data_IF_155313861623
#
_entry.id   IF_155313861623
#
_cell.length_a   1.000
_cell.length_b   1.000
_cell.length_c   1.000
_cell.angle_alpha   90.00
_cell.angle_beta   90.00
_cell.angle_gamma   90.00
#
_symmetry.space_group_name_H-M   'P 1'
#
loop_
_entity.id
_entity.type
_entity.pdbx_description
1 polymer ?
#
# COMPACT_ATOMS: atom_id res chain seq x y z
N UNK A 1 11.40 6.02 19.78
CA UNK A 1 11.17 4.78 19.26
C UNK A 1 11.85 4.72 17.69
N UNK A 2 11.95 4.43 16.71
CA UNK A 2 13.01 4.13 15.83
C UNK A 2 12.39 5.02 14.52
N UNK A 3 11.30 5.39 14.83
CA UNK A 3 10.55 6.86 13.76
C UNK A 3 10.68 7.79 14.74
N UNK A 4 11.40 8.02 15.67
CA UNK A 4 11.07 9.44 16.97
C UNK A 4 11.59 10.64 16.35
N UNK A 5 12.42 10.86 15.21
CA UNK A 5 12.87 11.82 14.94
C UNK A 5 12.20 12.19 12.91
N UNK A 6 11.33 11.35 12.99
CA UNK A 6 11.30 11.21 11.06
C UNK A 6 9.75 12.46 11.67
N UNK A 7 9.92 13.51 10.31
CA UNK A 7 9.05 14.61 10.03
C UNK A 7 8.44 14.47 9.28
N UNK A 8 9.12 12.95 7.92
CA UNK A 8 8.09 13.62 6.48
C UNK A 8 8.89 11.92 6.10
N UNK A 9 7.93 10.96 5.08
CA UNK A 9 8.22 10.19 4.72
C UNK A 9 7.90 10.53 3.02
N UNK A 10 9.21 10.00 2.52
CA UNK A 10 8.72 9.78 0.73
C UNK A 10 8.80 8.33 0.41
N UNK A 11 7.35 8.11 -0.26
CA UNK A 11 7.14 6.94 -1.00
C UNK A 11 7.19 6.90 -2.34
N UNK A 12 8.54 5.96 -3.02
CA UNK A 12 9.01 6.23 -4.40
C UNK A 12 8.47 4.38 -4.65
N UNK A 13 9.02 4.76 -5.83
CA UNK A 13 9.24 3.63 -6.56
C UNK A 13 7.90 2.67 -6.32
N UNK A 14 6.77 2.49 -6.38
CA UNK A 14 5.59 1.95 -5.75
C UNK A 14 5.22 0.92 -6.84
N UNK A 15 5.07 0.04 -7.04
CA UNK A 15 4.54 -1.15 -7.86
C UNK A 15 3.77 -2.22 -7.43
N UNK A 16 3.00 -3.01 -7.67
CA UNK A 16 1.72 -3.35 -7.67
C UNK A 16 0.70 -2.76 -6.71
N UNK A 17 0.01 -3.12 -6.01
CA UNK A 17 -1.25 -1.84 -5.21
C UNK A 17 -2.77 -1.73 -6.49
N UNK A 18 -2.46 -2.24 -7.62
CA UNK A 18 -3.24 -1.86 -8.30
C UNK A 18 -4.78 -2.60 -7.98
N UNK A 19 -5.91 -2.96 -9.02
CA UNK A 19 -6.70 -3.52 -8.73
C UNK A 19 -6.85 -5.37 -8.24
N UNK A 20 -7.45 -5.35 -7.47
CA UNK A 20 -7.51 -7.09 -7.56
C UNK A 20 -7.52 -8.05 -8.53
N UNK A 21 -6.93 -8.69 -9.04
CA UNK A 21 -6.86 -9.79 -10.10
C UNK A 21 -8.17 -10.05 -10.16
N UNK A 22 -9.13 -10.51 -9.43
CA UNK A 22 -10.18 -11.37 -9.29
C UNK A 22 -11.11 -9.82 -9.55
N UNK A 23 -12.04 -10.54 -10.03
CA UNK A 23 -13.61 -9.61 -10.22
C UNK A 23 -14.39 -9.45 -9.33
N UNK A 24 -14.99 -7.99 -9.45
CA UNK A 24 -15.75 -7.81 -8.74
C UNK A 24 -17.38 -8.65 -9.15
N UNK A 25 -17.42 -9.31 -8.26
CA UNK A 25 -19.10 -10.30 -8.55
C UNK A 25 -20.10 -9.97 -7.26
N UNK A 26 -20.92 -10.69 -7.59
CA UNK A 26 -21.79 -10.54 -6.44
C UNK A 26 -21.95 -11.08 -5.33
N UNK A 27 -20.89 -12.09 -5.19
CA UNK A 27 -20.35 -13.16 -4.31
C UNK A 27 -19.76 -12.64 -3.60
N UNK A 28 -19.18 -11.61 -4.50
CA UNK A 28 -17.75 -11.03 -3.22
C UNK A 28 -18.04 -9.71 -2.80
N UNK A 29 -19.51 -9.37 -2.81
CA UNK A 29 -19.99 -7.74 -2.33
C UNK A 29 -19.89 -7.52 -0.39
N UNK A 30 -19.20 -6.71 -0.60
CA UNK A 30 -19.05 -6.40 0.87
C UNK A 30 -17.66 -6.68 1.41
N UNK A 31 -16.94 -7.70 0.75
CA UNK A 31 -15.42 -8.41 0.81
C UNK A 31 -14.40 -7.36 0.68
N UNK A 32 -13.21 -7.50 1.62
CA UNK A 32 -12.18 -6.69 1.21
C UNK A 32 -11.49 -7.82 0.93
N UNK A 33 -10.87 -7.14 -0.62
CA UNK A 33 -9.43 -7.76 -1.02
C UNK A 33 -8.24 -7.06 -1.52
N UNK A 34 -7.13 -7.86 -0.73
CA UNK A 34 -6.00 -7.25 -0.14
C UNK A 34 -5.16 -7.43 -1.60
N UNK A 35 -3.98 -6.41 -2.04
CA UNK A 35 -3.29 -6.33 -3.32
C UNK A 35 -2.17 -6.02 -2.31
N UNK A 36 -1.12 -7.09 -2.79
CA UNK A 36 0.25 -7.12 -2.37
C UNK A 36 0.92 -5.55 -3.27
N UNK A 37 1.50 -4.63 -2.87
CA UNK A 37 2.89 -4.02 -3.19
C UNK A 37 3.68 -3.80 -2.84
N UNK A 38 4.52 -2.87 -3.37
CA UNK A 38 6.13 -3.09 -2.89
C UNK A 38 6.55 -1.35 -2.91
N UNK A 39 7.27 -0.60 -1.80
CA UNK A 39 7.73 0.50 -2.32
C UNK A 39 8.81 0.82 -1.66
N UNK A 40 9.53 2.01 -2.18
CA UNK A 40 10.64 2.44 -1.35
C UNK A 40 10.37 3.49 -0.16
N UNK A 41 10.70 3.56 0.74
CA UNK A 41 10.36 4.11 1.74
C UNK A 41 11.52 5.42 2.39
N UNK A 42 11.85 6.75 2.36
CA UNK A 42 12.96 7.60 2.23
C UNK A 42 12.04 8.08 3.70
N UNK A 43 12.87 8.33 4.86
CA UNK A 43 12.50 9.52 6.19
C UNK A 43 13.32 10.45 6.12
N UNK A 44 12.87 11.71 6.45
CA UNK A 44 13.37 12.33 6.79
C UNK A 44 13.48 13.14 7.86
N UNK A 45 14.08 13.82 8.32
CA UNK A 45 13.80 14.67 10.01
C UNK A 45 13.49 16.58 9.40
#
# INVERSE_FOLDING_TARGET
GVFADVRSIQRLNTGGGGDPAEPCTAAKLGQSARVNYTAAYYFYR
#
